data_IF_442942457317
#
_entry.id   IF_442942457317
#
_cell.length_a   1.000
_cell.length_b   1.000
_cell.length_c   1.000
_cell.angle_alpha   90.00
_cell.angle_beta   90.00
_cell.angle_gamma   90.00
#
_symmetry.space_group_name_H-M   'P 1'
#
loop_
_entity.id
_entity.type
_entity.pdbx_description
1 polymer ?
#
# COMPACT_ATOMS: atom_id res chain seq x y z
N UNK A 1 -14.28 -14.30 13.21
CA UNK A 1 -13.03 -13.19 13.28
C UNK A 1 -11.89 -13.94 12.76
N UNK A 2 -11.21 -13.28 11.34
CA UNK A 2 -9.91 -13.90 11.03
C UNK A 2 -8.92 -13.68 12.11
N UNK A 3 -8.55 -14.54 12.39
CA UNK A 3 -7.27 -14.38 13.91
C UNK A 3 -5.91 -14.04 12.65
N UNK A 4 -4.84 -13.18 12.69
CA UNK A 4 -3.95 -12.77 12.01
C UNK A 4 -2.83 -13.77 12.97
N UNK A 5 -2.34 -14.40 12.10
CA UNK A 5 -1.25 -14.76 12.50
C UNK A 5 0.50 -14.39 11.87
N UNK A 6 1.02 -13.63 12.96
CA UNK A 6 2.20 -13.07 12.31
C UNK A 6 3.36 -14.15 12.34
N UNK A 7 4.05 -14.24 11.24
CA UNK A 7 4.87 -15.27 11.08
C UNK A 7 6.44 -14.39 10.11
N UNK A 8 7.69 -14.57 10.77
CA UNK A 8 8.87 -14.34 10.33
C UNK A 8 8.86 -14.99 9.32
N UNK A 9 8.48 -15.68 8.90
CA UNK A 9 8.90 -17.00 7.66
C UNK A 9 7.91 -16.80 6.60
N UNK A 10 9.17 -16.69 5.36
CA UNK A 10 8.35 -17.04 4.04
C UNK A 10 7.48 -18.34 4.26
N UNK A 11 6.20 -18.29 3.41
CA UNK A 11 5.55 -19.60 3.53
C UNK A 11 6.14 -20.77 2.26
N UNK A 12 5.96 -21.83 2.85
CA UNK A 12 6.46 -23.24 2.42
C UNK A 12 5.87 -23.26 0.98
N UNK A 13 6.20 -23.39 0.01
CA UNK A 13 5.36 -24.07 -1.07
C UNK A 13 4.96 -25.59 -1.21
N UNK A 14 3.88 -25.79 -1.86
CA UNK A 14 3.55 -27.24 -2.21
C UNK A 14 4.07 -27.52 -4.00
N UNK A 15 4.24 -28.63 -3.98
CA UNK A 15 4.98 -28.51 -5.18
C UNK A 15 4.10 -28.15 -6.51
N UNK A 16 2.72 -28.00 -6.23
CA UNK A 16 1.59 -27.34 -7.14
C UNK A 16 1.64 -25.97 -7.37
N UNK A 17 1.84 -25.30 -6.23
CA UNK A 17 2.42 -23.94 -6.34
C UNK A 17 3.83 -23.89 -6.85
N UNK A 18 4.62 -24.18 -6.80
CA UNK A 18 5.77 -24.37 -7.15
C UNK A 18 5.97 -24.61 -8.71
N UNK A 19 5.23 -25.56 -9.47
CA UNK A 19 4.89 -25.83 -10.67
C UNK A 19 4.05 -24.75 -11.25
N UNK A 20 2.98 -24.01 -10.37
CA UNK A 20 2.69 -22.84 -10.72
C UNK A 20 3.01 -21.39 -11.35
N UNK A 21 4.19 -21.68 -10.44
CA UNK A 21 5.73 -20.50 -10.11
C UNK A 21 6.19 -20.83 -11.69
N UNK A 22 6.63 -22.04 -11.55
CA UNK A 22 7.31 -22.32 -12.96
C UNK A 22 6.70 -21.96 -14.33
N UNK A 23 5.43 -22.58 -14.25
CA UNK A 23 4.54 -22.28 -15.66
C UNK A 23 4.64 -20.42 -15.87
N UNK A 24 4.33 -20.01 -14.75
CA UNK A 24 4.33 -18.47 -14.75
C UNK A 24 5.48 -17.64 -15.25
N UNK A 25 6.80 -18.58 -15.59
CA UNK A 25 8.10 -17.92 -15.82
C UNK A 25 8.07 -18.63 -17.41
N UNK A 26 7.13 -19.23 -18.07
CA UNK A 26 7.21 -19.61 -19.39
C UNK A 26 7.32 -18.73 -20.60
N UNK A 27 6.24 -17.83 -19.95
CA UNK A 27 6.38 -16.54 -20.73
C UNK A 27 5.60 -15.54 -19.88
N UNK A 28 6.85 -14.31 -19.84
CA UNK A 28 6.88 -12.84 -19.45
C UNK A 28 6.10 -12.24 -20.25
N UNK A 29 5.22 -11.08 -20.28
CA UNK A 29 5.43 -10.02 -21.01
C UNK A 29 6.13 -9.51 -21.81
N UNK A 30 6.11 -8.97 -23.22
CA UNK A 30 6.82 -7.98 -23.67
C UNK A 30 7.47 -7.03 -23.20
N UNK A 31 8.52 -6.61 -23.22
CA UNK A 31 9.25 -5.09 -22.55
C UNK A 31 8.18 -4.00 -23.15
N UNK A 32 7.59 -3.92 -24.54
CA UNK A 32 7.33 -3.01 -25.64
C UNK A 32 5.82 -2.88 -24.60
N UNK A 33 4.96 -3.98 -23.30
CA UNK A 33 3.56 -3.89 -23.36
C UNK A 33 4.05 -3.78 -21.72
N UNK A 34 5.32 -3.96 -21.03
CA UNK A 34 5.67 -3.68 -19.71
C UNK A 34 5.88 -1.60 -19.72
N UNK A 35 6.49 -1.31 -20.86
CA UNK A 35 6.66 -0.14 -21.11
C UNK A 35 5.35 0.99 -21.32
N UNK A 36 4.86 0.20 -22.05
CA UNK A 36 3.09 1.10 -21.99
C UNK A 36 2.47 0.74 -21.07
N UNK A 37 2.30 -0.27 -20.12
CA UNK A 37 1.63 -0.38 -18.58
C UNK A 37 2.24 0.44 -18.05
N UNK A 38 3.69 1.07 -17.83
CA UNK A 38 4.21 1.85 -16.56
C UNK A 38 4.04 3.56 -17.46
N UNK A 39 3.75 3.38 -18.47
CA UNK A 39 3.41 5.43 -19.35
C UNK A 39 1.60 5.39 -18.80
N UNK A 40 1.05 4.40 -18.59
CA UNK A 40 -0.26 4.49 -18.87
C UNK A 40 -0.92 4.01 -17.52
N UNK A 41 0.44 4.17 -16.12
CA UNK A 41 -0.26 3.50 -14.72
C UNK A 41 -1.31 4.35 -14.42
N UNK A 42 -1.18 6.10 -14.33
CA UNK A 42 -2.36 6.75 -13.98
C UNK A 42 -3.48 6.58 -14.87
N UNK A 43 -3.47 6.49 -15.83
CA UNK A 43 -4.92 5.66 -16.76
C UNK A 43 -5.49 4.90 -16.08
N UNK A 44 -4.76 3.36 -15.97
CA UNK A 44 -5.24 2.52 -15.37
C UNK A 44 -5.91 2.50 -14.46
N UNK A 45 -5.10 3.23 -13.09
CA UNK A 45 -6.18 3.93 -11.93
C UNK A 45 -6.99 4.42 -11.89
N UNK A 46 -6.73 5.45 -12.73
CA UNK A 46 -8.44 6.36 -12.84
C UNK A 46 -9.68 5.29 -13.63
N UNK A 47 -9.69 4.62 -14.76
CA UNK A 47 -10.43 3.89 -15.07
C UNK A 47 -10.45 2.71 -14.29
N UNK A 48 -10.06 2.47 -13.59
CA UNK A 48 -10.21 1.49 -12.29
C UNK A 48 -11.94 2.24 -11.17
N UNK A 49 -11.13 3.30 -11.15
CA UNK A 49 -11.91 3.96 -10.03
C UNK A 49 -13.02 4.59 -11.01
N UNK A 50 -12.90 4.99 -11.99
CA UNK A 50 -14.49 5.10 -13.12
C UNK A 50 -15.41 3.98 -12.83
N UNK A 51 -14.81 2.87 -13.03
CA UNK A 51 -15.82 1.45 -12.84
C UNK A 51 -16.39 0.97 -11.75
N UNK A 52 -15.39 1.56 -10.78
CA UNK A 52 -15.53 0.76 -9.40
C UNK A 52 -15.80 1.27 -8.49
N UNK A 53 -15.66 2.75 -8.47
CA UNK A 53 -16.29 4.13 -7.77
C UNK A 53 -15.87 3.27 -6.30
N UNK A 54 -16.62 3.59 -5.01
CA UNK A 54 -16.55 3.52 -3.51
C UNK A 54 -16.73 1.73 -2.93
N UNK A 55 -16.93 1.18 -4.67
CA UNK A 55 -17.83 -0.45 -4.28
C UNK A 55 -16.84 -1.97 -4.14
N UNK A 56 -15.65 -1.16 -4.46
CA UNK A 56 -14.59 -2.64 -4.38
C UNK A 56 -13.73 -3.02 -3.46
N UNK A 57 -13.28 -1.77 -2.82
CA UNK A 57 -12.34 -2.20 -1.13
C UNK A 57 -13.38 -1.77 -0.06
N UNK A 58 -13.07 -2.44 1.07
CA UNK A 58 -13.55 -2.52 1.97
C UNK A 58 -12.63 -1.70 3.27
N UNK A 59 -13.69 -0.97 3.62
CA UNK A 59 -12.86 -0.07 5.33
C UNK A 59 -11.92 -0.87 5.94
N UNK A 60 -11.29 0.04 6.14
CA UNK A 60 -9.95 -0.86 7.32
C UNK A 60 -9.87 -0.50 7.96
N UNK A 61 -11.10 -1.09 9.22
CA UNK A 61 -10.87 -1.02 10.51
C UNK A 61 -10.36 -1.89 11.22
N UNK A 62 -9.40 -2.28 10.55
CA UNK A 62 -8.05 -3.03 11.29
C UNK A 62 -6.85 -2.23 11.46
N UNK A 63 -6.85 -1.09 10.74
CA UNK A 63 -5.58 -0.43 11.19
C UNK A 63 -4.94 -0.24 12.43
N UNK A 64 -6.05 0.62 13.47
CA UNK A 64 -5.74 0.76 14.57
C UNK A 64 -5.78 -0.09 16.06
N UNK A 65 -5.82 -1.55 15.45
CA UNK A 65 -5.28 -2.67 15.93
C UNK A 65 -4.36 -3.58 16.24
N UNK A 66 -3.71 -2.67 14.42
CA UNK A 66 -2.25 -3.43 14.04
C UNK A 66 -1.25 -2.34 14.42
N UNK A 67 -1.54 -0.96 13.80
CA UNK A 67 -0.88 0.00 13.71
C UNK A 67 -1.53 0.96 15.41
N UNK A 68 -1.14 0.75 16.71
CA UNK A 68 -1.57 1.38 18.36
C UNK A 68 -0.62 2.46 17.37
N UNK A 69 0.28 3.12 16.94
CA UNK A 69 0.88 4.29 16.67
C UNK A 69 -0.38 5.48 16.18
N UNK A 70 -1.06 4.73 15.40
CA UNK A 70 -2.60 6.01 15.59
C UNK A 70 -3.79 5.51 16.52
N UNK A 71 -3.46 5.04 17.51
CA UNK A 71 -4.21 5.59 18.93
C UNK A 71 -3.28 6.72 19.12
N UNK A 72 -3.70 7.99 18.84
CA UNK A 72 -2.95 8.82 19.19
C UNK A 72 -3.80 9.18 20.55
N UNK A 73 -3.12 8.77 21.56
CA UNK A 73 -3.25 9.31 23.24
C UNK A 73 -3.65 10.74 23.61
N UNK A 74 -4.80 11.48 23.90
CA UNK A 74 -5.13 12.46 23.74
C UNK A 74 -4.41 13.42 25.18
N UNK A 75 -3.85 14.15 24.69
CA UNK A 75 -3.29 15.25 25.34
C UNK A 75 -1.97 16.11 24.67
N UNK A 76 -1.54 15.99 23.77
CA UNK A 76 -0.44 16.46 22.87
C UNK A 76 -1.04 17.08 21.20
N UNK A 77 -0.17 18.21 20.86
CA UNK A 77 -0.53 18.50 19.46
C UNK A 77 -0.91 17.91 18.29
N UNK A 78 -1.87 17.98 17.80
CA UNK A 78 -2.49 17.47 16.46
C UNK A 78 -1.41 16.52 15.45
N UNK A 79 -1.23 15.78 15.55
CA UNK A 79 -0.19 14.96 14.73
C UNK A 79 -0.56 15.30 13.00
N UNK A 80 0.00 14.99 12.73
CA UNK A 80 -0.16 15.41 10.58
C UNK A 80 -0.13 13.79 10.14
N UNK A 81 -0.56 13.27 9.68
CA UNK A 81 -0.97 12.00 9.21
C UNK A 81 -1.18 11.99 7.47
N UNK A 82 -0.18 11.32 7.16
CA UNK A 82 -0.14 11.53 5.42
C UNK A 82 -0.23 10.03 4.83
N UNK A 83 -1.65 10.17 3.92
CA UNK A 83 -2.14 9.05 3.65
C UNK A 83 -1.70 9.37 1.83
N UNK A 84 -0.94 8.45 1.43
CA UNK A 84 -0.28 8.11 0.34
C UNK A 84 -1.16 7.05 -0.70
N UNK A 85 -1.57 7.20 -2.00
CA UNK A 85 -2.73 6.46 -2.51
C UNK A 85 -3.65 5.90 -1.30
N UNK A 86 -4.27 7.16 -1.20
CA UNK A 86 -5.90 7.11 -0.50
C UNK A 86 -7.31 6.49 -0.84
N UNK A 87 -6.54 6.27 -2.55
CA UNK A 87 -7.94 5.80 -3.34
C UNK A 87 -9.26 6.17 -2.51
N UNK A 88 -10.51 5.64 -2.53
CA UNK A 88 -11.62 6.34 -2.16
C UNK A 88 -12.03 6.73 -0.93
N UNK A 89 -10.61 6.72 -0.02
CA UNK A 89 -10.70 6.68 1.40
C UNK A 89 -10.64 5.97 2.42
N UNK A 90 -10.96 4.36 2.04
CA UNK A 90 -11.38 3.35 2.96
C UNK A 90 -9.93 3.07 4.30
N UNK A 91 -9.30 4.17 4.15
CA UNK A 91 -8.56 4.12 5.14
C UNK A 91 -8.55 5.38 6.42
N UNK A 92 -8.63 6.65 5.62
CA UNK A 92 -9.29 7.82 6.20
C UNK A 92 -10.47 7.85 7.34
N UNK A 93 -11.67 7.59 6.36
CA UNK A 93 -12.81 7.64 6.95
C UNK A 93 -13.21 6.80 8.07
N UNK A 94 -12.31 5.42 8.31
CA UNK A 94 -12.20 5.04 9.59
C UNK A 94 -11.66 5.51 10.73
N UNK A 95 -10.59 6.08 10.51
CA UNK A 95 -9.96 7.05 11.35
C UNK A 95 -10.73 8.23 12.08
N UNK A 96 -11.35 8.69 11.19
CA UNK A 96 -12.43 10.16 10.96
C UNK A 96 -13.89 9.29 12.12
N UNK A 97 -14.20 8.13 11.59
CA UNK A 97 -15.01 7.25 12.38
C UNK A 97 -14.76 6.96 14.24
N UNK A 98 -13.60 6.41 14.26
CA UNK A 98 -13.08 6.41 15.40
C UNK A 98 -12.93 7.22 16.62
N UNK A 99 -12.86 8.52 15.55
CA UNK A 99 -12.49 9.93 16.12
C UNK A 99 -10.95 10.21 16.77
N UNK A 100 -10.06 9.92 15.81
CA UNK A 100 -8.56 9.72 15.99
C UNK A 100 -8.34 11.25 15.47
N UNK A 101 -7.58 12.11 16.73
CA UNK A 101 -7.75 13.44 16.55
C UNK A 101 -6.59 13.83 15.52
N UNK A 102 -6.27 13.20 13.87
CA UNK A 102 -5.41 13.66 13.40
C UNK A 102 -5.65 14.91 12.52
N UNK A 103 -4.30 15.30 11.96
CA UNK A 103 -4.67 16.30 10.73
C UNK A 103 -4.06 15.88 8.99
N UNK A 104 -5.16 15.59 8.43
CA UNK A 104 -5.03 14.76 7.66
C UNK A 104 -4.20 15.09 6.27
N UNK A 105 -3.50 14.86 5.59
CA UNK A 105 -2.77 14.80 3.94
C UNK A 105 -3.35 13.53 3.62
N UNK A 106 -4.26 13.74 2.18
CA UNK A 106 -3.74 12.83 1.66
C UNK A 106 -3.79 12.70 -0.39
N UNK A 107 -3.50 11.84 -0.84
CA UNK A 107 -2.82 11.56 -2.10
C UNK A 107 -3.81 10.50 -2.83
N UNK A 108 -3.85 10.78 -4.36
CA UNK A 108 -3.45 9.66 -4.89
C UNK A 108 -3.15 9.81 -6.45
N UNK A 109 -2.62 8.76 -7.18
CA UNK A 109 -2.51 9.18 -8.45
C UNK A 109 -3.61 9.22 -9.55
N UNK A 110 -4.49 8.64 -9.26
CA UNK A 110 -6.17 9.07 -9.45
C UNK A 110 -6.48 10.40 -9.24
N UNK A 111 -7.07 10.90 -9.94
CA UNK A 111 -7.97 12.67 -9.64
C UNK A 111 -8.86 12.15 -9.37
N UNK A 112 -9.99 11.37 -10.40
CA UNK A 112 -11.50 10.34 -9.48
C UNK A 112 -10.89 9.95 -8.13
N UNK A 113 -9.90 9.19 -7.66
CA UNK A 113 -10.31 8.84 -6.18
C UNK A 113 -10.47 10.19 -5.59
N UNK A 114 -9.43 11.25 -6.21
CA UNK A 114 -9.67 12.21 -5.26
C UNK A 114 -11.00 12.88 -5.08
N UNK A 115 -11.48 13.14 -5.97
CA UNK A 115 -12.60 13.32 -6.03
C UNK A 115 -13.86 12.29 -5.10
N UNK A 116 -14.12 11.37 -5.16
CA UNK A 116 -14.62 10.69 -4.58
C UNK A 116 -14.23 10.81 -3.19
N UNK A 117 -13.32 11.06 -2.53
CA UNK A 117 -12.79 11.72 -1.22
C UNK A 117 -13.45 12.74 -0.71
N UNK A 118 -13.12 13.92 -2.05
CA UNK A 118 -13.56 15.21 -1.30
C UNK A 118 -15.57 14.79 -1.48
N UNK A 119 -15.45 14.08 -2.13
CA UNK A 119 -17.33 14.43 -2.63
C UNK A 119 -18.23 12.93 -1.02
N UNK A 120 -17.26 12.49 -0.39
CA UNK A 120 -18.05 11.79 0.89
C UNK A 120 -18.57 12.22 1.77
N UNK A 121 -19.40 11.62 2.25
CA UNK A 121 -20.47 12.28 3.16
C UNK A 121 -19.68 12.72 4.25
N UNK A 122 -18.66 11.71 4.87
CA UNK A 122 -17.85 12.12 6.40
C UNK A 122 -16.68 13.43 5.83
N UNK A 123 -16.33 13.67 5.24
CA UNK A 123 -15.34 14.24 4.41
C UNK A 123 -15.40 15.59 5.72
N UNK A 124 -14.35 16.01 6.40
CA UNK A 124 -14.46 17.09 7.27
C UNK A 124 -13.44 17.80 7.20
N UNK A 125 -13.55 19.47 7.13
CA UNK A 125 -12.23 20.33 6.58
C UNK A 125 -11.40 20.54 7.66
N UNK A 126 -12.22 20.18 8.60
CA UNK A 126 -11.24 20.59 10.24
C UNK A 126 -10.21 19.37 10.55
N UNK A 127 -10.75 18.02 9.99
CA UNK A 127 -9.51 17.03 10.15
C UNK A 127 -8.58 16.65 8.85
N UNK A 128 -9.70 17.21 7.62
CA UNK A 128 -8.97 16.76 6.38
C UNK A 128 -8.32 17.80 5.85
N UNK A 129 -6.87 18.29 6.10
CA UNK A 129 -6.43 19.80 6.08
C UNK A 129 -6.39 19.86 4.07
N UNK A 130 -5.97 18.78 3.08
CA UNK A 130 -5.76 18.54 1.59
C UNK A 130 -6.03 16.84 1.19
N UNK A 131 -6.66 16.91 -0.33
CA UNK A 131 -6.53 15.97 -0.74
C UNK A 131 -6.05 16.21 -2.05
N UNK A 132 -5.36 16.06 -2.60
CA UNK A 132 -4.88 16.41 -4.04
C UNK A 132 -3.94 15.03 -4.90
N UNK A 133 -4.34 15.35 -6.41
CA UNK A 133 -3.76 14.18 -7.57
C UNK A 133 -2.33 14.52 -7.01
N UNK A 134 -1.66 13.27 -6.91
CA UNK A 134 0.10 13.27 -6.73
C UNK A 134 0.49 11.97 -8.03
N UNK A 135 1.89 12.25 -8.35
CA UNK A 135 2.19 10.64 -8.55
C UNK A 135 3.72 10.88 -7.25
N UNK A 136 3.39 9.88 -6.30
CA UNK A 136 4.32 9.95 -5.42
C UNK A 136 5.90 9.42 -5.50
N UNK A 137 6.13 9.16 -7.00
CA UNK A 137 7.00 8.49 -7.85
C UNK A 137 7.83 9.65 -8.15
N UNK A 138 7.73 11.03 -8.12
CA UNK A 138 8.01 12.14 -8.71
C UNK A 138 8.14 13.13 -7.61
N UNK A 139 8.92 14.25 -8.04
CA UNK A 139 8.95 15.20 -7.23
C UNK A 139 7.83 16.01 -7.30
N UNK A 140 6.32 15.83 -7.68
CA UNK A 140 5.46 16.55 -7.70
C UNK A 140 5.00 16.68 -5.92
N UNK A 141 5.17 16.06 -5.25
CA UNK A 141 4.60 15.48 -3.78
C UNK A 141 4.71 17.06 -2.95
N UNK A 142 6.46 17.23 -3.73
CA UNK A 142 6.90 18.44 -2.84
C UNK A 142 6.48 19.99 -3.16
N UNK A 143 5.49 20.02 -4.41
CA UNK A 143 4.46 21.02 -4.17
C UNK A 143 3.56 21.23 -3.11
N UNK A 144 3.18 20.51 -2.39
CA UNK A 144 2.04 20.04 -1.84
C UNK A 144 1.96 19.65 -0.33
N UNK A 145 3.23 18.91 -0.31
CA UNK A 145 3.95 18.70 1.20
C UNK A 145 5.11 19.04 1.23
N UNK A 146 5.59 19.78 2.61
CA UNK A 146 6.75 20.05 2.60
C UNK A 146 7.79 19.44 3.43
N UNK A 147 9.19 19.12 3.18
CA UNK A 147 10.23 18.21 3.96
C UNK A 147 9.50 18.33 5.54
N UNK A 148 10.15 17.20 6.15
CA UNK A 148 9.51 17.39 7.96
C UNK A 148 8.73 18.07 8.22
N UNK A 149 7.79 17.65 7.66
CA UNK A 149 6.66 18.20 8.34
C UNK A 149 5.31 17.27 8.65
N UNK A 150 5.83 15.42 7.88
CA UNK A 150 4.48 14.74 8.33
C UNK A 150 5.13 14.00 9.56
N UNK A 151 4.13 13.48 10.62
CA UNK A 151 4.46 12.86 11.49
C UNK A 151 4.34 11.47 11.30
N UNK A 152 3.31 10.71 10.93
CA UNK A 152 3.21 9.38 10.53
C UNK A 152 2.42 9.43 8.70
N UNK A 153 3.17 8.57 8.12
CA UNK A 153 2.76 8.38 6.40
C UNK A 153 2.62 6.91 6.21
N UNK A 154 1.61 7.05 5.90
CA UNK A 154 1.27 5.75 5.37
C UNK A 154 1.33 5.19 3.90
N UNK A 155 1.93 4.09 3.55
CA UNK A 155 2.01 3.12 1.92
C UNK A 155 1.17 1.90 1.99
N UNK A 156 -0.12 1.85 2.34
CA UNK A 156 -0.81 0.56 2.77
C UNK A 156 -1.28 0.70 1.33
N UNK A 157 -0.71 -1.02 0.50
CA UNK A 157 -1.51 -1.46 -1.24
C UNK A 157 -1.23 -0.38 -2.42
N UNK A 158 -0.16 0.37 -1.60
CA UNK A 158 0.69 1.16 -2.69
C UNK A 158 1.78 0.93 -3.79
N UNK A 159 2.92 0.42 -3.15
CA UNK A 159 4.02 0.34 -3.28
C UNK A 159 4.00 -0.95 -4.65
N UNK A 160 2.74 -1.85 -4.08
CA UNK A 160 3.16 -2.65 -4.71
C UNK A 160 2.81 -2.80 -6.81
N UNK A 161 2.15 -1.28 -6.58
CA UNK A 161 1.38 -0.71 -7.77
C UNK A 161 2.63 0.38 -8.74
N UNK A 162 3.50 0.31 -7.88
CA UNK A 162 5.00 0.89 -8.24
C UNK A 162 5.84 0.30 -9.07
N UNK A 163 6.54 1.01 -9.88
CA UNK A 163 7.73 -0.13 -10.94
C UNK A 163 8.79 -0.24 -9.65
N UNK A 164 9.30 -1.67 -9.99
CA UNK A 164 10.17 -1.97 -8.41
C UNK A 164 11.66 -1.03 -8.37
N UNK A 165 12.14 -0.52 -10.10
CA UNK A 165 13.22 0.27 -9.93
C UNK A 165 12.88 2.09 -9.05
N UNK A 166 11.52 2.09 -9.22
CA UNK A 166 11.35 3.44 -8.42
C UNK A 166 11.08 3.52 -7.13
N UNK A 167 11.18 2.39 -6.33
CA UNK A 167 10.96 1.92 -5.08
C UNK A 167 11.87 2.74 -3.90
N UNK A 168 13.16 3.00 -4.24
CA UNK A 168 13.67 3.61 -3.70
C UNK A 168 13.79 4.75 -3.37
N UNK A 169 13.92 5.92 -4.47
CA UNK A 169 13.72 7.17 -4.67
C UNK A 169 12.07 7.52 -4.04
N UNK A 170 11.20 6.69 -4.44
CA UNK A 170 9.68 6.75 -3.67
C UNK A 170 9.44 6.80 -2.04
N UNK A 171 10.38 5.83 -1.51
CA UNK A 171 10.96 6.09 -0.29
C UNK A 171 11.37 6.53 0.51
N UNK A 172 12.87 7.03 -0.27
CA UNK A 172 13.33 8.33 -0.34
C UNK A 172 12.73 9.98 -0.08
N UNK A 173 11.77 9.77 -1.00
CA UNK A 173 10.72 11.20 -0.83
C UNK A 173 10.09 11.03 0.12
N UNK A 174 9.41 9.97 0.74
CA UNK A 174 8.64 9.90 1.61
C UNK A 174 9.29 10.04 2.93
N UNK A 175 10.61 9.57 3.10
CA UNK A 175 11.47 9.30 4.42
C UNK A 175 11.85 10.88 4.25
N UNK A 176 11.85 11.94 3.54
CA UNK A 176 12.10 13.05 3.21
C UNK A 176 10.62 14.28 4.02
N UNK A 177 9.81 13.58 3.32
CA UNK A 177 8.72 14.17 3.97
C UNK A 177 8.66 14.45 5.87
N UNK A 178 8.83 13.25 6.18
CA UNK A 178 8.39 12.87 7.61
C UNK A 178 9.42 13.61 8.44
N UNK A 179 8.70 14.31 9.54
CA UNK A 179 9.66 14.56 10.50
C UNK A 179 10.81 13.87 11.24
N UNK A 180 11.91 14.11 11.88
CA UNK A 180 12.61 13.38 12.52
C UNK A 180 12.05 12.87 13.72
N UNK A 181 12.43 11.79 13.61
CA UNK A 181 11.37 10.72 14.48
C UNK A 181 10.28 10.37 13.64
N UNK A 182 9.27 10.55 12.84
CA UNK A 182 8.22 10.21 12.26
C UNK A 182 8.62 8.91 11.58
N UNK A 183 7.03 8.10 11.51
CA UNK A 183 6.47 6.83 11.02
C UNK A 183 6.28 6.57 9.60
N UNK A 184 7.23 5.76 9.23
CA UNK A 184 6.29 5.23 8.08
C UNK A 184 5.70 3.74 8.66
N UNK A 185 4.05 4.03 8.04
CA UNK A 185 3.12 2.51 8.24
C UNK A 185 3.05 1.73 6.95
N UNK A 186 3.58 0.62 6.96
CA UNK A 186 3.42 0.38 5.27
C UNK A 186 2.82 -0.94 5.58
N UNK A 187 1.87 -1.60 4.84
CA UNK A 187 1.30 -2.86 4.16
C UNK A 187 1.03 -3.46 2.93
N UNK A 188 1.55 -4.17 2.21
CA UNK A 188 1.12 -4.45 0.88
C UNK A 188 1.38 -6.43 1.11
N UNK A 189 1.26 -6.86 -0.55
CA UNK A 189 1.03 -8.18 -0.86
C UNK A 189 2.24 -9.22 -0.38
N UNK A 190 2.30 -10.17 0.26
CA UNK A 190 3.15 -11.08 0.62
C UNK A 190 4.36 -11.42 -0.25
N UNK A 191 4.70 -12.05 -0.33
CA UNK A 191 5.56 -13.65 -1.57
C UNK A 191 4.51 -14.60 -0.88
N UNK A 192 4.19 -15.49 -2.31
CA UNK A 192 3.45 -16.63 -1.98
C UNK A 192 1.65 -16.01 -1.71
N UNK A 193 1.18 -15.21 -1.46
CA UNK A 193 0.09 -14.55 -1.57
C UNK A 193 -0.46 -15.87 -2.82
N UNK A 194 -1.91 -15.73 -2.20
CA UNK A 194 -2.64 -16.99 -3.38
C UNK A 194 -3.26 -15.85 -4.92
N UNK A 195 -3.01 -14.70 -4.30
CA UNK A 195 -3.31 -14.16 -5.73
C UNK A 195 -2.09 -13.76 -6.61
N UNK A 196 -0.74 -14.20 -5.99
CA UNK A 196 0.23 -14.27 -6.90
C UNK A 196 0.43 -15.47 -7.42
N UNK A 197 0.31 -16.42 -6.86
CA UNK A 197 0.23 -18.09 -6.94
C UNK A 197 -0.74 -18.48 -7.94
N UNK A 198 -2.03 -18.02 -7.99
CA UNK A 198 -2.65 -18.05 -9.41
C UNK A 198 -2.81 -17.02 -10.68
N UNK A 199 -1.31 -15.98 -10.96
CA UNK A 199 -1.48 -15.26 -11.93
C UNK A 199 -0.86 -16.43 -13.12
N UNK A 200 -1.57 -16.06 -14.48
CA UNK A 200 -1.74 -17.01 -15.94
C UNK A 200 -0.86 -16.61 -16.93
N UNK A 201 0.06 -17.14 -17.31
CA UNK A 201 1.21 -17.39 -18.42
C UNK A 201 0.63 -16.05 -19.54
N UNK A 202 1.64 -15.08 -19.53
CA UNK A 202 1.62 -14.03 -19.96
C UNK A 202 1.10 -12.40 -18.96
N UNK A 203 1.25 -12.39 -17.88
CA UNK A 203 0.90 -11.67 -16.48
C UNK A 203 1.91 -11.15 -16.01
N UNK A 204 3.22 -12.16 -16.07
CA UNK A 204 4.20 -11.37 -14.85
C UNK A 204 5.32 -10.58 -16.06
N UNK A 205 5.77 -9.73 -15.21
CA UNK A 205 6.39 -8.47 -16.13
C UNK A 205 8.06 -9.01 -15.51
N UNK A 206 8.14 -8.76 -14.31
CA UNK A 206 9.84 -9.59 -13.65
C UNK A 206 9.57 -10.35 -13.18
N UNK A 207 10.60 -10.43 -12.12
CA UNK A 207 10.33 -11.45 -10.33
C UNK A 207 9.19 -10.54 -9.73
N UNK A 208 8.45 -11.27 -9.29
CA UNK A 208 7.47 -10.90 -8.06
C UNK A 208 6.70 -9.80 -8.76
N UNK A 209 6.53 -8.88 -10.12
CA UNK A 209 6.12 -8.11 -10.50
C UNK A 209 5.16 -8.38 -11.75
N UNK A 210 3.36 -8.40 -11.53
CA UNK A 210 2.63 -8.90 -12.34
C UNK A 210 1.41 -7.90 -12.76
N UNK A 211 0.96 -7.92 -14.13
CA UNK A 211 0.46 -7.16 -14.64
C UNK A 211 -1.60 -7.85 -14.63
N UNK A 212 -2.36 -7.47 -13.65
CA UNK A 212 -3.80 -7.49 -13.33
C UNK A 212 -4.41 -7.10 -14.73
N UNK A 213 -5.97 -7.69 -14.64
CA UNK A 213 -6.78 -7.96 -15.87
C UNK A 213 -6.85 -6.51 -16.16
N UNK A 214 -7.00 -5.55 -15.04
CA UNK A 214 -7.52 -4.24 -15.71
C UNK A 214 -6.49 -3.13 -16.36
N UNK A 215 -5.13 -3.89 -16.25
CA UNK A 215 -3.68 -3.17 -16.29
C UNK A 215 -2.92 -2.21 -15.31
N UNK A 216 -3.51 -2.39 -14.18
CA UNK A 216 -3.09 -2.43 -12.85
C UNK A 216 -2.13 -3.22 -12.47
N UNK A 217 -1.06 -3.01 -11.69
CA UNK A 217 -0.24 -3.73 -11.47
C UNK A 217 0.03 -4.17 -9.93
N UNK A 218 0.69 -5.27 -9.48
CA UNK A 218 0.99 -5.82 -8.08
C UNK A 218 1.85 -6.78 -8.10
N UNK A 219 3.17 -6.16 -7.20
CA UNK A 219 4.58 -6.33 -6.33
C UNK A 219 4.00 -7.25 -5.53
N UNK A 220 4.81 -8.09 -5.45
CA UNK A 220 4.55 -9.30 -4.01
C UNK A 220 6.00 -9.01 -3.00
N UNK A 221 6.03 -8.81 -1.93
CA UNK A 221 7.53 -8.41 -1.24
C UNK A 221 7.61 -9.63 -0.14
N UNK A 222 9.18 -9.72 0.03
CA UNK A 222 9.39 -10.62 0.84
C UNK A 222 10.11 -9.53 2.34
N UNK A 223 9.69 -10.15 3.34
CA UNK A 223 10.06 -9.39 3.99
C UNK A 223 11.73 -8.47 4.61
N UNK A 224 12.79 -9.56 3.99
CA UNK A 224 13.91 -9.90 3.62
C UNK A 224 14.53 -8.59 2.56
N UNK A 225 13.68 -8.32 1.43
CA UNK A 225 13.38 -7.50 0.74
C UNK A 225 12.73 -5.89 1.07
N UNK A 226 11.68 -6.01 1.83
CA UNK A 226 11.29 -4.67 1.83
C UNK A 226 12.93 -4.28 3.47
N UNK A 227 13.12 -4.93 4.39
CA UNK A 227 14.05 -4.77 5.29
C UNK A 227 15.78 -4.40 4.62
N UNK A 228 15.90 -4.68 3.60
CA UNK A 228 17.28 -4.25 2.32
C UNK A 228 16.56 -2.84 2.05
N UNK A 229 15.27 -2.82 1.62
CA UNK A 229 15.10 -1.40 0.76
C UNK A 229 14.98 -0.25 1.85
N UNK A 230 14.51 -0.53 2.60
CA UNK A 230 14.26 0.69 3.88
C UNK A 230 15.61 0.94 4.33
N UNK A 231 16.69 0.05 5.25
CA UNK A 231 18.02 0.29 5.56
C UNK A 231 18.43 0.72 4.24
N UNK A 232 18.74 0.60 3.44
CA UNK A 232 19.59 1.10 2.10
C UNK A 232 18.57 2.46 1.89
N UNK A 233 17.70 3.30 2.30
CA UNK A 233 16.89 4.50 2.39
C UNK A 233 17.25 5.13 3.76
N UNK A 234 17.82 4.67 4.65
CA UNK A 234 18.29 4.92 6.15
C UNK A 234 17.28 4.71 7.10
N UNK A 235 16.03 4.21 6.98
CA UNK A 235 15.49 4.21 7.95
C UNK A 235 15.44 3.40 9.00
N UNK A 236 15.65 3.90 10.32
CA UNK A 236 15.33 2.37 11.50
C UNK A 236 14.40 1.53 11.48
N UNK A 237 13.89 0.57 11.31
CA UNK A 237 12.89 -0.58 10.83
C UNK A 237 12.35 -0.91 12.44
N UNK A 238 11.45 -0.98 13.00
CA UNK A 238 10.29 -0.99 14.07
C UNK A 238 9.73 -2.32 14.03
N UNK A 239 9.17 -2.58 13.13
CA UNK A 239 8.41 -3.83 12.63
C UNK A 239 8.75 -4.03 11.35
N UNK A 240 8.99 -5.44 10.76
CA UNK A 240 9.18 -5.89 9.80
C UNK A 240 8.87 -7.61 9.63
N UNK A 241 7.46 -7.61 9.35
CA UNK A 241 6.76 -9.53 9.77
C UNK A 241 5.38 -9.69 8.36
N UNK A 242 5.26 -11.02 8.34
CA UNK A 242 4.36 -11.76 7.62
C UNK A 242 3.37 -11.81 8.19
N UNK A 243 1.96 -11.09 7.69
CA UNK A 243 0.54 -11.15 8.26
C UNK A 243 -0.18 -12.61 7.37
N UNK A 244 -0.43 -13.66 8.11
CA UNK A 244 -1.18 -14.46 7.08
C UNK A 244 -2.46 -14.39 7.91
N UNK A 245 -3.62 -14.18 7.10
CA UNK A 245 -4.99 -13.56 6.98
C UNK A 245 -5.88 -15.31 6.04
N UNK A 246 -7.13 -15.85 6.54
CA UNK A 246 -7.96 -16.50 6.05
C UNK A 246 -9.16 -15.88 6.06
N UNK A 247 -9.68 -15.99 4.77
CA UNK A 247 -11.11 -15.89 4.98
C UNK A 247 -12.01 -17.13 4.10
N UNK A 248 -12.47 -17.86 5.25
CA UNK A 248 -13.54 -19.00 4.70
C UNK A 248 -15.16 -18.95 4.93
N UNK A 249 -15.30 -19.04 4.04
CA UNK A 249 -17.17 -19.17 3.98
C UNK A 249 -17.29 -20.83 3.72
N UNK A 250 -17.72 -21.66 3.65
CA UNK A 250 -17.71 -23.14 3.93
C UNK A 250 -18.91 -23.21 2.68
N UNK A 251 -20.07 -22.25 2.90
CA UNK A 251 -21.34 -22.08 2.58
C UNK A 251 -21.02 -21.69 1.22
N UNK A 252 -20.51 -20.53 0.53
CA UNK A 252 -19.96 -20.24 -0.43
C UNK A 252 -18.49 -21.04 -1.03
N UNK A 253 -18.03 -21.93 -0.41
CA UNK A 253 -16.81 -22.63 -0.71
C UNK A 253 -15.88 -21.68 -1.24
N UNK A 254 -15.57 -20.51 -0.28
CA UNK A 254 -14.64 -19.74 -0.31
C UNK A 254 -13.69 -19.73 0.65
N UNK A 255 -12.36 -19.92 0.23
CA UNK A 255 -11.25 -20.03 0.95
C UNK A 255 -10.19 -19.19 0.36
N UNK A 256 -9.83 -18.45 1.09
CA UNK A 256 -9.11 -17.40 0.99
C UNK A 256 -7.87 -17.06 1.58
N UNK A 257 -6.79 -17.94 1.49
CA UNK A 257 -5.18 -17.54 2.65
C UNK A 257 -4.82 -16.21 1.73
N UNK A 258 -4.44 -15.32 2.30
CA UNK A 258 -3.82 -13.90 2.47
C UNK A 258 -2.38 -13.74 2.47
N UNK A 259 -1.38 -13.02 2.28
CA UNK A 259 -0.23 -13.15 2.76
C UNK A 259 0.29 -11.23 2.81
N UNK A 260 0.39 -10.81 3.67
CA UNK A 260 0.83 -9.16 3.05
C UNK A 260 2.17 -9.32 4.10
N UNK A 261 3.20 -8.74 3.77
CA UNK A 261 3.72 -7.80 4.54
C UNK A 261 3.46 -6.19 4.93
N UNK A 262 3.90 -6.40 6.44
CA UNK A 262 3.57 -5.19 7.76
C UNK A 262 5.02 -4.95 8.06
N UNK A 263 5.33 -3.60 7.38
CA UNK A 263 6.76 -3.29 8.24
C UNK A 263 5.91 -1.45 8.78
N UNK A 264 6.87 -1.31 10.64
CA UNK A 264 6.97 -0.23 10.52
C UNK A 264 8.21 0.47 11.09
N UNK A 265 8.34 1.89 10.19
CA UNK A 265 10.06 2.05 10.01
C UNK A 265 9.92 3.71 10.51
N UNK A 266 11.17 4.05 11.26
CA UNK A 266 11.17 5.69 11.60
C UNK A 266 12.39 5.94 10.78
N UNK A 267 12.03 7.86 10.57
CA UNK A 267 13.22 8.69 10.32
C UNK A 267 14.09 8.88 11.58
N UNK A 268 15.74 8.66 11.26
CA UNK A 268 16.34 8.83 12.31
C UNK A 268 15.79 10.50 12.95
N UNK A 269 16.19 10.86 14.56
CA UNK A 269 16.17 11.65 15.23
C UNK A 269 17.44 12.89 15.08
N UNK A 270 18.06 12.17 13.77
CA UNK A 270 19.62 13.33 13.90
C UNK A 270 19.36 14.68 13.42
#
# INVERSE_FOLDING_TARGET
MAENDFSDNTKTLSESEIQNLKLQNSRIISEYKANQLELEAKKHWDLFYKRNENRFFKDRHWTTREFEDLLNDQESDKLILFEIGCGVGNFIFPLIEEGLNFQILACDLSPRAVDIVKGHPSYNSNLIQKVFQCDITTDDVYEEVKENTVDITTLIFVLSAVHPEKFKDTLRRVKALLKPGGLLLFRDYGLYDMAQLRFKVGHKISDNFYMRQDGTRSYFFSTEFMKRLLEECGYEIVLNTYIHRRTVNKKENIDVPRIFVQCKARKPVE
#
